data_IF_411836452589
#
_entry.id   IF_411836452589
#
_cell.length_a   1.000
_cell.length_b   1.000
_cell.length_c   1.000
_cell.angle_alpha   90.00
_cell.angle_beta   90.00
_cell.angle_gamma   90.00
#
_symmetry.space_group_name_H-M   'P 1'
#
loop_
_entity.id
_entity.type
_entity.pdbx_description
1 polymer ?
#
# COMPACT_ATOMS: atom_id res chain seq x y z
N UNK A 1 -13.75 15.42 -4.16
CA UNK A 1 -12.56 14.48 -3.87
C UNK A 1 -12.65 14.37 -5.35
N UNK A 2 -11.03 14.35 -5.59
CA UNK A 2 -10.18 14.25 -6.71
C UNK A 2 -10.11 12.87 -7.09
N UNK A 3 -10.55 12.12 -8.25
CA UNK A 3 -9.97 10.57 -8.73
C UNK A 3 -8.44 10.73 -9.44
N UNK A 4 -8.15 9.91 -8.32
CA UNK A 4 -7.05 9.95 -8.63
C UNK A 4 -6.58 8.68 -9.86
N UNK A 5 -6.10 9.06 -10.12
CA UNK A 5 -5.75 7.89 -12.00
C UNK A 5 -4.19 7.30 -11.24
N UNK A 6 -3.79 6.59 -10.04
CA UNK A 6 -2.06 6.47 -10.39
C UNK A 6 -1.50 5.57 -10.72
N UNK A 7 -0.49 6.21 -11.37
CA UNK A 7 0.63 5.58 -12.12
C UNK A 7 1.20 4.21 -11.40
N UNK A 8 1.28 3.98 -10.24
CA UNK A 8 1.52 2.86 -9.75
C UNK A 8 1.07 2.11 -8.47
N UNK A 9 -0.07 2.69 -7.57
CA UNK A 9 -0.45 1.78 -6.40
C UNK A 9 -1.52 1.01 -6.70
N UNK A 10 -1.23 0.11 -7.95
CA UNK A 10 -2.70 -0.77 -8.33
C UNK A 10 -2.56 -1.82 -7.04
N UNK A 11 -1.99 -2.15 -6.26
CA UNK A 11 -2.06 -2.96 -5.23
C UNK A 11 -2.72 -2.55 -3.93
N UNK A 12 -3.26 -1.31 -3.87
CA UNK A 12 -4.39 -1.25 -3.12
C UNK A 12 -5.45 -1.03 -3.26
N UNK A 13 -6.38 -1.44 -3.10
CA UNK A 13 -7.53 -1.97 -3.87
C UNK A 13 -8.43 -0.50 -3.29
N UNK A 14 -7.73 0.51 -3.55
CA UNK A 14 -8.55 1.71 -3.01
C UNK A 14 -9.43 2.77 -4.35
N UNK A 15 -10.54 3.37 -3.88
CA UNK A 15 -11.53 4.28 -5.01
C UNK A 15 -10.87 5.61 -4.24
N UNK A 16 -10.98 5.97 -3.07
CA UNK A 16 -10.49 7.37 -2.54
C UNK A 16 -9.42 7.43 -1.93
N UNK A 17 -9.42 8.81 -1.77
CA UNK A 17 -7.87 9.32 -1.09
C UNK A 17 -8.14 10.53 -0.18
N UNK A 18 -7.98 10.46 1.08
CA UNK A 18 -7.74 11.35 2.09
C UNK A 18 -6.11 11.93 2.77
N UNK A 19 -5.63 12.32 1.75
CA UNK A 19 -4.76 12.80 2.10
C UNK A 19 -4.27 14.03 3.20
N UNK A 20 -3.33 14.23 4.21
CA UNK A 20 -3.14 15.86 4.70
C UNK A 20 -2.57 16.08 3.36
N UNK A 21 -2.09 17.51 3.33
CA UNK A 21 -1.42 18.23 2.87
C UNK A 21 0.08 17.74 3.46
N UNK A 22 1.31 17.93 2.55
CA UNK A 22 2.42 17.28 3.15
C UNK A 22 2.73 17.22 4.55
N UNK A 23 3.01 16.06 5.01
CA UNK A 23 2.91 16.06 6.41
C UNK A 23 3.98 16.55 7.07
N UNK A 24 4.56 17.51 7.90
CA UNK A 24 5.94 17.29 8.73
C UNK A 24 5.71 16.39 10.10
N UNK A 25 6.70 15.44 9.66
CA UNK A 25 7.16 14.06 10.47
C UNK A 25 8.55 13.88 10.61
N UNK A 26 8.63 12.58 10.70
CA UNK A 26 10.32 12.44 10.69
C UNK A 26 11.28 12.94 9.89
N UNK A 27 12.52 12.72 9.84
CA UNK A 27 13.26 13.41 8.93
C UNK A 27 12.96 12.73 6.98
N UNK A 28 11.89 11.82 6.97
CA UNK A 28 11.79 11.45 6.05
C UNK A 28 10.57 10.33 6.02
N UNK A 29 10.01 10.16 5.11
CA UNK A 29 8.45 9.65 5.35
C UNK A 29 8.15 9.45 4.02
N UNK A 30 7.48 7.60 3.87
CA UNK A 30 6.85 7.48 2.57
C UNK A 30 5.62 7.73 2.42
N UNK A 31 5.52 8.31 0.86
CA UNK A 31 4.08 8.37 0.12
C UNK A 31 3.76 7.13 -0.43
N UNK A 32 3.27 6.15 0.42
CA UNK A 32 2.63 5.02 -0.57
C UNK A 32 1.58 5.27 -1.36
N UNK A 33 1.38 6.51 -2.23
CA UNK A 33 0.17 6.73 -3.16
C UNK A 33 1.29 7.11 -4.33
N UNK A 34 2.26 7.69 -4.12
CA UNK A 34 2.99 8.31 -5.09
C UNK A 34 4.29 7.52 -5.04
N UNK A 35 4.66 6.84 -4.03
CA UNK A 35 5.64 6.14 -4.33
C UNK A 35 7.48 6.62 -4.06
N UNK A 36 6.50 7.42 -3.06
CA UNK A 36 7.87 8.63 -3.43
C UNK A 36 8.17 8.86 -1.61
N UNK A 37 9.26 9.42 -1.41
CA UNK A 37 9.92 10.13 0.02
C UNK A 37 9.14 11.47 0.13
N UNK A 38 8.99 11.95 1.30
CA UNK A 38 8.38 13.23 1.51
C UNK A 38 9.39 13.33 3.13
N UNK A 39 10.20 14.85 2.42
CA UNK A 39 11.31 14.94 3.39
C UNK A 39 10.07 16.03 4.59
N UNK A 40 11.21 16.26 5.54
CA UNK A 40 10.57 17.21 6.65
C UNK A 40 10.63 18.57 6.29
N UNK A 41 11.07 18.97 5.39
CA UNK A 41 11.04 20.19 4.55
C UNK A 41 10.31 20.68 3.22
N UNK A 42 8.93 19.99 3.37
CA UNK A 42 8.02 19.30 2.28
C UNK A 42 7.16 20.56 3.18
N UNK A 43 6.41 21.55 2.06
CA UNK A 43 5.15 22.48 2.02
C UNK A 43 3.93 21.81 2.55
N UNK A 44 3.66 22.70 3.89
CA UNK A 44 2.40 22.00 4.57
C UNK A 44 1.10 22.50 3.97
N UNK A 45 0.42 21.56 3.65
CA UNK A 45 -0.73 22.15 2.76
C UNK A 45 -1.73 22.30 4.07
N UNK A 46 -3.28 23.23 3.86
CA UNK A 46 -4.51 23.27 4.89
C UNK A 46 -5.17 22.09 4.29
N UNK A 47 -5.31 21.38 5.07
CA UNK A 47 -6.76 20.53 5.07
C UNK A 47 -8.15 21.15 4.38
N UNK A 48 -8.67 20.79 3.78
CA UNK A 48 -10.02 21.53 2.92
C UNK A 48 -11.02 21.88 4.27
N UNK A 49 -11.57 23.16 4.28
CA UNK A 49 -12.33 22.91 6.06
C UNK A 49 -13.61 22.32 5.48
N UNK A 50 -14.20 22.28 4.53
CA UNK A 50 -15.49 21.14 4.51
C UNK A 50 -14.98 19.63 3.96
N UNK A 51 -15.58 18.93 4.59
CA UNK A 51 -15.51 16.98 4.36
C UNK A 51 -16.80 16.72 4.25
N UNK A 52 -16.99 16.79 2.80
CA UNK A 52 -18.53 15.26 2.16
C UNK A 52 -17.44 13.71 2.27
N UNK A 53 -18.56 13.64 2.83
CA UNK A 53 -18.81 11.53 2.80
C UNK A 53 -19.32 11.01 1.43
N UNK A 54 -18.66 10.46 0.96
CA UNK A 54 -19.30 9.97 -0.11
C UNK A 54 -20.74 8.93 0.06
N UNK A 55 -21.66 9.22 -0.91
CA UNK A 55 -23.21 8.74 -0.64
C UNK A 55 -22.80 6.57 -0.57
N UNK A 56 -21.90 6.38 -1.40
CA UNK A 56 -22.07 5.07 -1.46
C UNK A 56 -20.61 4.62 -0.75
N UNK A 57 -20.94 3.17 -0.43
CA UNK A 57 -19.68 2.84 0.26
C UNK A 57 -18.62 2.80 -0.33
N UNK A 58 -17.21 2.90 0.22
CA UNK A 58 -15.83 3.49 -0.78
C UNK A 58 -14.93 2.38 -0.05
N UNK A 59 -13.72 2.17 -1.19
CA UNK A 59 -12.33 2.17 -0.14
C UNK A 59 -11.49 3.28 -0.06
N UNK A 60 -11.51 3.35 1.11
CA UNK A 60 -10.56 4.72 1.19
C UNK A 60 -9.40 4.85 1.74
N UNK A 61 -8.08 5.24 1.59
CA UNK A 61 -7.03 5.54 2.40
C UNK A 61 -7.40 6.97 2.99
N UNK A 62 -6.70 6.79 4.28
CA UNK A 62 -6.71 7.76 5.24
C UNK A 62 -5.67 7.94 6.22
N UNK A 63 -4.91 8.90 6.28
CA UNK A 63 -3.61 8.95 7.38
C UNK A 63 -4.29 9.30 8.39
N UNK A 64 -3.42 8.62 9.36
CA UNK A 64 -4.12 8.50 10.61
C UNK A 64 -4.14 9.54 11.58
N UNK A 65 -3.20 10.53 11.24
CA UNK A 65 -3.10 12.14 11.60
C UNK A 65 -4.70 12.52 10.55
N UNK A 66 -5.08 12.79 9.82
CA UNK A 66 -5.98 13.06 8.88
C UNK A 66 -7.32 12.63 10.02
N UNK A 67 -7.51 11.60 10.31
CA UNK A 67 -8.43 10.47 10.85
C UNK A 67 -8.89 11.17 12.11
N UNK A 68 -7.54 11.26 12.74
CA UNK A 68 -7.56 12.03 14.50
C UNK A 68 -7.91 13.24 14.45
N UNK A 69 -7.60 14.37 13.31
CA UNK A 69 -8.07 15.66 13.31
C UNK A 69 -9.46 15.51 12.86
N UNK A 70 -9.96 14.99 11.89
CA UNK A 70 -11.28 15.02 11.45
C UNK A 70 -12.55 13.50 11.94
N UNK A 71 -12.56 13.10 13.26
CA UNK A 71 -12.99 12.03 13.72
C UNK A 71 -14.87 11.82 13.46
N UNK A 72 -15.08 12.82 13.17
CA UNK A 72 -16.62 13.26 12.73
C UNK A 72 -16.71 12.90 11.19
N UNK A 73 -16.00 13.04 10.18
CA UNK A 73 -15.89 12.84 9.39
C UNK A 73 -15.23 11.48 8.83
N UNK A 74 -14.76 10.76 9.25
CA UNK A 74 -13.66 9.32 9.82
C UNK A 74 -15.04 8.02 9.99
N UNK A 75 -15.56 9.09 11.46
CA UNK A 75 -16.84 7.99 11.53
C UNK A 75 -17.95 8.08 10.85
N UNK A 76 -18.67 8.98 10.12
CA UNK A 76 -19.58 8.77 9.14
C UNK A 76 -19.02 8.36 7.87
N UNK A 77 -17.82 8.08 7.59
CA UNK A 77 -17.15 7.37 6.44
C UNK A 77 -17.43 5.53 6.66
N UNK A 78 -17.09 4.73 7.99
CA UNK A 78 -17.26 3.85 8.63
C UNK A 78 -18.73 3.76 8.80
N UNK A 79 -19.39 4.48 9.44
CA UNK A 79 -21.01 4.35 9.64
C UNK A 79 -21.59 4.28 8.31
N UNK A 80 -21.41 4.65 7.03
CA UNK A 80 -22.11 4.35 5.76
C UNK A 80 -21.03 3.30 5.15
N UNK A 81 -21.00 2.49 5.95
CA UNK A 81 -20.33 0.54 5.57
C UNK A 81 -19.15 1.12 4.48
N UNK A 82 -18.24 2.52 4.65
CA UNK A 82 -17.07 2.31 3.96
C UNK A 82 -16.18 1.57 5.04
N UNK A 83 -14.77 1.07 3.62
CA UNK A 83 -13.68 0.52 4.40
C UNK A 83 -12.21 0.87 4.03
N UNK A 84 -11.40 1.72 5.42
CA UNK A 84 -10.36 2.47 5.28
C UNK A 84 -9.07 1.65 5.37
N UNK A 85 -8.24 1.88 4.63
CA UNK A 85 -6.85 1.47 5.03
C UNK A 85 -5.94 2.82 5.36
N UNK A 86 -6.19 2.37 7.04
CA UNK A 86 -5.28 4.02 7.65
C UNK A 86 -3.83 3.28 7.84
N UNK A 87 -3.19 4.91 6.81
CA UNK A 87 -1.79 5.11 7.01
C UNK A 87 -1.14 5.23 8.34
N UNK A 88 -0.27 4.04 9.13
CA UNK A 88 0.28 4.85 9.90
C UNK A 88 1.81 5.77 9.94
N UNK A 89 1.21 7.08 9.45
CA UNK A 89 1.73 8.08 9.53
C UNK A 89 2.56 8.97 10.62
N UNK A 90 2.38 8.85 12.21
CA UNK A 90 2.35 8.98 13.54
C UNK A 90 2.16 7.48 13.83
N UNK A 91 3.71 7.30 14.37
CA UNK A 91 3.60 6.38 15.11
C UNK A 91 2.94 6.30 16.73
N UNK A 92 2.47 7.47 17.25
CA UNK A 92 1.69 7.77 18.67
C UNK A 92 0.71 7.61 18.67
N UNK A 93 -0.11 7.81 16.94
CA UNK A 93 -1.61 7.72 16.72
C UNK A 93 -2.21 6.09 17.24
N UNK A 94 -2.90 6.19 18.28
CA UNK A 94 -3.61 5.02 18.53
C UNK A 94 -5.53 5.11 17.72
N UNK A 95 -5.73 3.51 18.29
CA UNK A 95 -7.07 3.16 17.55
C UNK A 95 -8.12 4.30 18.71
N UNK A 96 -7.85 4.84 20.14
CA UNK A 96 -8.51 5.43 21.09
C UNK A 96 -8.67 7.49 20.23
N UNK A 97 -7.44 7.70 19.50
CA UNK A 97 -7.73 8.78 18.94
C UNK A 97 -8.10 8.49 17.49
N UNK A 98 -8.42 7.80 17.14
CA UNK A 98 -8.90 7.86 16.20
C UNK A 98 -10.70 7.54 16.60
N UNK A 99 -10.87 7.69 17.61
CA UNK A 99 -12.54 7.23 18.16
C UNK A 99 -12.81 5.85 17.84
N UNK A 100 -12.13 4.67 17.83
CA UNK A 100 -12.45 3.49 16.99
C UNK A 100 -13.05 2.61 18.20
N UNK A 101 -12.88 2.98 19.37
CA UNK A 101 -13.51 2.54 20.49
C UNK A 101 -15.02 2.75 20.97
N UNK A 102 -15.59 3.95 19.84
CA UNK A 102 -17.31 3.59 19.84
C UNK A 102 -17.75 3.30 18.80
N UNK A 103 -17.20 2.06 18.33
CA UNK A 103 -17.86 1.07 17.76
C UNK A 103 -17.79 -0.55 17.92
N UNK A 104 -19.39 -0.81 17.98
CA UNK A 104 -19.58 -1.92 18.96
C UNK A 104 -19.02 -3.39 18.04
N UNK A 105 -19.09 -2.94 16.60
CA UNK A 105 -18.34 -4.36 16.05
C UNK A 105 -17.08 -3.57 15.46
N UNK A 106 -16.25 -4.84 15.26
CA UNK A 106 -14.91 -4.72 14.69
C UNK A 106 -14.76 -3.27 13.63
N UNK A 107 -14.31 -2.44 13.56
CA UNK A 107 -15.10 -1.62 12.18
C UNK A 107 -13.70 -1.78 11.44
N UNK A 108 -14.04 -1.46 10.17
CA UNK A 108 -14.06 -1.49 8.78
C UNK A 108 -12.62 -1.18 8.50
N UNK A 109 -11.92 -1.14 9.09
CA UNK A 109 -10.11 -0.62 9.14
C UNK A 109 -9.20 -1.55 9.01
N UNK A 110 -8.42 -1.72 8.49
CA UNK A 110 -6.89 -2.28 7.87
C UNK A 110 -5.77 -0.71 7.98
N UNK A 111 -4.79 -1.67 9.05
CA UNK A 111 -3.88 -0.59 9.55
C UNK A 111 -2.66 -1.10 8.10
N UNK A 112 -1.84 0.15 7.50
CA UNK A 112 -0.90 -0.13 7.26
C UNK A 112 0.64 1.17 7.57
N UNK A 113 1.16 -0.07 7.70
CA UNK A 113 2.72 0.48 8.77
C UNK A 113 3.57 1.28 7.44
N UNK A 114 3.59 2.29 6.86
CA UNK A 114 4.70 2.43 5.94
C UNK A 114 6.39 2.29 6.48
N UNK A 115 6.93 1.78 5.63
CA UNK A 115 8.40 1.49 6.22
C UNK A 115 9.80 1.84 5.28
N UNK A 116 10.56 2.87 5.25
CA UNK A 116 11.39 3.32 4.49
C UNK A 116 12.77 2.02 4.68
N UNK A 117 13.47 2.03 3.79
CA UNK A 117 14.36 1.06 3.86
C UNK A 117 15.78 1.88 4.54
N UNK A 118 16.59 1.48 5.02
CA UNK A 118 18.13 1.86 5.05
C UNK A 118 18.31 2.71 3.49
N UNK A 119 19.00 4.04 3.71
CA UNK A 119 19.21 4.73 4.66
C UNK A 119 18.44 5.97 5.24
N UNK A 120 17.20 5.90 4.44
CA UNK A 120 16.03 6.43 5.20
C UNK A 120 15.26 5.94 6.33
N UNK A 121 15.68 5.19 6.92
CA UNK A 121 15.11 4.52 7.85
C UNK A 121 16.18 4.89 9.28
N UNK A 122 15.73 5.00 9.98
CA UNK A 122 16.04 4.64 11.66
C UNK A 122 16.52 3.75 12.23
N UNK A 123 15.50 2.53 11.68
CA UNK A 123 14.95 1.67 12.43
C UNK A 123 13.45 1.00 11.72
N UNK A 124 13.18 -0.03 12.39
CA UNK A 124 12.03 -0.86 12.76
C UNK A 124 10.84 -0.35 13.59
N UNK A 125 9.76 0.51 13.53
CA UNK A 125 8.92 0.92 14.91
C UNK A 125 7.58 0.16 14.25
N UNK A 126 7.59 -1.02 15.39
CA UNK A 126 6.02 -2.05 15.30
C UNK A 126 4.73 -1.02 15.87
N UNK A 127 3.42 -1.09 15.46
CA UNK A 127 2.23 -0.70 15.59
C UNK A 127 2.22 -1.29 16.63
N UNK A 128 2.53 -1.47 17.74
CA UNK A 128 1.92 -2.21 19.29
C UNK A 128 0.87 -1.70 19.72
N UNK A 129 0.10 -0.52 19.71
CA UNK A 129 -0.93 0.03 20.18
C UNK A 129 -2.44 -0.79 19.14
N UNK A 130 -2.01 -1.26 17.96
CA UNK A 130 -2.49 -1.32 16.67
C UNK A 130 -2.52 -3.09 16.87
N UNK A 131 -1.94 -4.32 17.42
CA UNK A 131 -1.43 -5.49 17.27
C UNK A 131 -2.71 -6.45 17.48
N UNK A 132 -4.25 -5.60 18.19
CA UNK A 132 -5.57 -6.40 17.98
C UNK A 132 -6.06 -6.13 16.50
N UNK A 133 -5.63 -5.09 15.96
CA UNK A 133 -6.48 -4.68 14.97
C UNK A 133 -5.29 -5.63 12.92
N UNK A 134 -6.25 -5.43 12.25
CA UNK A 134 -5.46 -6.55 11.21
C UNK A 134 -4.72 -5.43 10.77
N UNK A 135 -3.27 -5.99 10.60
CA UNK A 135 -2.55 -4.88 10.05
C UNK A 135 -1.42 -5.66 9.35
N UNK A 136 -0.67 -4.41 8.23
CA UNK A 136 0.24 -4.83 7.50
C UNK A 136 1.41 -4.00 7.38
N UNK A 137 2.14 -3.73 6.19
CA UNK A 137 2.66 -2.90 5.95
C UNK A 137 3.41 -2.62 4.38
N UNK A 138 3.66 -1.34 3.81
CA UNK A 138 4.50 -0.87 2.97
C UNK A 138 5.72 -0.62 2.84
N UNK A 139 6.21 -1.60 2.04
CA UNK A 139 7.74 -1.35 2.27
C UNK A 139 8.47 -1.04 1.13
N UNK A 140 9.13 0.25 1.13
CA UNK A 140 10.03 1.30 0.60
C UNK A 140 10.96 0.35 0.10
N UNK A 141 11.07 0.52 -1.18
CA UNK A 141 12.45 -0.48 -1.77
C UNK A 141 12.98 0.26 -2.77
N UNK A 142 14.27 0.47 -2.78
CA UNK A 142 15.46 1.10 -3.53
C UNK A 142 16.29 0.32 -3.99
N UNK A 143 17.65 -0.03 -4.72
CA UNK A 143 18.64 -0.39 -4.65
C UNK A 143 19.62 0.07 -3.63
N UNK A 144 20.62 -0.20 -3.08
CA UNK A 144 21.58 0.01 -2.16
C UNK A 144 22.06 -1.25 -1.26
N UNK A 145 23.64 -1.08 -1.12
CA UNK A 145 24.62 -1.88 -0.74
C UNK A 145 23.44 -2.99 0.52
N UNK A 146 23.17 -3.72 0.52
CA UNK A 146 22.80 -5.45 1.60
C UNK A 146 21.54 -4.83 1.13
N UNK A 147 20.19 -4.25 0.34
CA UNK A 147 18.72 -4.50 0.11
C UNK A 147 18.45 -5.11 -0.06
N UNK A 148 18.95 -6.65 -0.79
CA UNK A 148 18.39 -7.60 -0.71
C UNK A 148 18.16 -8.21 0.68
N UNK A 149 19.27 -8.66 1.86
CA UNK A 149 18.99 -9.06 2.83
C UNK A 149 18.18 -8.19 4.09
N UNK A 150 18.21 -6.90 3.24
CA UNK A 150 17.65 -5.99 4.18
C UNK A 150 16.14 -6.06 4.51
N UNK A 151 15.43 -6.72 3.12
CA UNK A 151 14.33 -6.98 2.35
C UNK A 151 13.82 -7.72 3.22
N UNK A 152 14.49 -9.19 3.10
CA UNK A 152 14.57 -10.48 3.42
C UNK A 152 14.24 -9.99 5.30
N UNK A 153 14.86 -9.47 5.99
CA UNK A 153 15.07 -9.18 7.54
C UNK A 153 13.67 -8.79 7.86
N UNK A 154 13.21 -7.58 7.35
CA UNK A 154 12.32 -6.80 7.61
C UNK A 154 11.25 -7.64 7.42
N UNK A 155 10.93 -8.47 6.16
CA UNK A 155 9.38 -9.35 5.96
C UNK A 155 9.24 -10.29 7.32
N UNK A 156 10.64 -10.71 7.61
CA UNK A 156 10.23 -11.78 8.69
C UNK A 156 10.28 -10.57 9.79
N UNK A 157 10.67 -10.04 10.12
CA UNK A 157 10.32 -9.16 11.50
C UNK A 157 8.78 -8.87 11.51
N UNK A 158 8.40 -7.80 10.30
CA UNK A 158 6.89 -8.25 10.12
C UNK A 158 6.12 -9.08 10.56
N UNK A 159 6.36 -10.20 10.06
CA UNK A 159 5.70 -11.81 10.62
C UNK A 159 5.55 -11.89 11.61
N UNK A 160 6.71 -12.24 12.30
CA UNK A 160 6.84 -12.10 13.72
C UNK A 160 6.31 -11.06 14.63
N UNK A 161 5.84 -9.72 14.25
CA UNK A 161 5.28 -9.06 15.20
C UNK A 161 3.33 -9.37 14.78
N UNK A 162 3.52 -10.05 13.97
CA UNK A 162 1.91 -10.52 12.79
C UNK A 162 1.00 -10.01 11.90
N UNK A 163 2.27 -8.84 11.46
CA UNK A 163 1.35 -8.64 10.12
C UNK A 163 0.73 -9.95 9.13
N UNK A 164 -0.35 -9.51 8.52
CA UNK A 164 -0.92 -10.45 7.85
C UNK A 164 -0.82 -9.91 6.70
N UNK A 165 -0.11 -9.15 5.86
CA UNK A 165 0.45 -8.59 4.55
C UNK A 165 1.26 -7.57 4.75
N UNK A 166 2.15 -7.64 3.11
CA UNK A 166 3.35 -6.58 2.57
C UNK A 166 2.96 -6.20 1.37
N UNK A 167 3.27 -5.00 0.94
CA UNK A 167 3.40 -4.52 -0.10
C UNK A 167 4.88 -3.44 -0.48
N UNK A 168 5.34 -4.19 -1.44
CA UNK A 168 6.81 -3.52 -2.15
C UNK A 168 6.41 -2.03 -2.50
N UNK A 169 6.86 -0.57 -2.42
CA UNK A 169 6.60 0.39 -2.78
C UNK A 169 8.25 0.84 -3.49
N UNK A 170 8.60 0.44 -4.79
CA UNK A 170 9.26 0.69 -5.36
C UNK A 170 9.55 2.47 -5.71
N UNK A 171 10.09 3.04 -4.91
CA UNK A 171 10.92 4.18 -5.14
C UNK A 171 10.96 5.44 -6.18
N UNK A 172 10.01 6.11 -6.24
CA UNK A 172 10.68 7.05 -7.26
C UNK A 172 11.14 8.51 -6.94
N UNK A 173 13.00 8.11 -6.72
CA UNK A 173 13.46 8.82 -6.03
C UNK A 173 13.98 9.76 -6.78
N UNK A 174 13.56 11.24 -6.98
CA UNK A 174 14.31 12.28 -7.88
C UNK A 174 15.89 11.88 -7.60
N UNK A 175 16.59 13.38 -8.32
CA UNK A 175 17.65 13.28 -8.63
C UNK A 175 18.46 14.28 -7.25
N UNK A 176 17.45 15.40 -6.32
CA UNK A 176 17.20 15.95 -5.49
C UNK A 176 17.39 14.94 -4.28
N UNK A 177 16.63 14.06 -4.29
CA UNK A 177 16.26 12.78 -3.28
C UNK A 177 17.45 12.17 -3.11
N UNK A 178 18.16 11.53 -4.26
CA UNK A 178 19.32 10.68 -4.39
C UNK A 178 20.16 11.66 -3.64
N UNK A 179 20.29 12.62 -3.86
CA UNK A 179 21.94 13.92 -3.55
C UNK A 179 21.58 13.45 -1.41
N UNK A 180 20.33 13.90 -1.49
CA UNK A 180 20.02 14.16 -0.22
C UNK A 180 20.50 12.43 0.81
N UNK A 181 20.29 11.61 -0.16
CA UNK A 181 20.42 10.37 0.80
C UNK A 181 21.90 10.50 0.76
N UNK A 182 22.93 10.37 -0.08
CA UNK A 182 24.11 10.05 -0.35
C UNK A 182 24.46 11.11 0.79
N UNK A 183 24.25 12.42 1.05
CA UNK A 183 24.54 13.68 2.09
C UNK A 183 24.21 13.00 3.12
N UNK A 184 23.39 12.55 3.55
CA UNK A 184 22.82 11.74 4.80
C UNK A 184 23.46 10.18 5.22
N UNK A 185 24.54 10.40 4.30
CA UNK A 185 25.30 8.83 4.55
C UNK A 185 26.76 9.15 4.79
N UNK A 186 26.96 10.85 4.82
CA UNK A 186 28.80 11.26 5.20
C UNK A 186 29.25 10.64 6.83
N UNK A 187 30.19 9.64 6.34
CA UNK A 187 30.73 9.47 7.31
C UNK A 187 30.83 8.16 7.64
N UNK A 188 30.12 7.51 6.85
CA UNK A 188 29.28 5.55 7.49
C UNK A 188 29.95 4.98 6.93
N UNK A 189 31.01 5.40 5.74
CA UNK A 189 32.00 4.25 5.05
C UNK A 189 31.45 2.98 3.80
N UNK A 190 30.28 3.64 3.56
CA UNK A 190 29.19 3.15 2.36
C UNK A 190 29.01 4.32 1.36
N UNK A 191 29.55 5.16 1.38
CA UNK A 191 29.17 6.30 0.51
C UNK A 191 29.70 6.22 -0.79
N UNK A 192 30.75 5.54 -1.21
CA UNK A 192 31.19 4.77 -2.51
C UNK A 192 30.30 4.09 -3.53
N UNK A 193 30.03 2.87 -2.42
CA UNK A 193 28.75 2.31 -2.87
C UNK A 193 27.08 2.42 -3.02
N UNK A 194 27.18 3.30 -2.41
CA UNK A 194 25.89 4.03 -2.15
C UNK A 194 25.83 4.73 -3.80
N UNK A 195 26.41 5.54 -3.71
CA UNK A 195 26.78 6.23 -4.79
C UNK A 195 26.79 6.10 -6.26
N UNK A 196 27.28 4.45 -6.44
CA UNK A 196 27.50 3.82 -7.57
C UNK A 196 25.86 3.13 -7.30
N UNK A 197 24.78 3.01 -6.26
CA UNK A 197 23.59 2.21 -6.57
C UNK A 197 22.68 3.26 -6.89
N UNK A 198 23.13 4.23 -6.37
CA UNK A 198 22.40 5.51 -6.51
C UNK A 198 21.97 6.06 -8.08
N UNK A 199 23.23 6.49 -8.84
CA UNK A 199 23.69 7.14 -9.47
C UNK A 199 24.09 6.16 -11.37
N UNK A 200 24.85 5.45 -10.87
CA UNK A 200 25.63 4.17 -11.97
C UNK A 200 24.38 3.19 -11.96
N UNK A 201 24.58 2.24 -10.84
CA UNK A 201 23.63 1.09 -11.42
C UNK A 201 22.27 1.26 -11.81
N UNK A 202 21.97 0.24 -12.72
CA UNK A 202 20.67 -0.02 -13.56
C UNK A 202 19.50 -0.14 -12.54
N UNK A 203 19.18 1.01 -12.10
CA UNK A 203 17.84 1.08 -10.95
C UNK A 203 17.02 0.27 -11.55
N UNK A 204 16.20 0.08 -12.54
CA UNK A 204 15.00 -0.52 -13.06
C UNK A 204 15.10 -2.34 -13.07
N UNK A 205 16.29 -2.85 -12.79
CA UNK A 205 16.67 -4.33 -12.71
C UNK A 205 16.69 -4.32 -11.33
N UNK A 206 17.48 -3.21 -10.26
CA UNK A 206 18.02 -3.78 -9.44
C UNK A 206 16.66 -2.96 -8.87
N UNK A 207 15.63 -2.40 -8.89
CA UNK A 207 13.76 -2.93 -8.54
C UNK A 207 13.11 -3.82 -8.97
N UNK A 208 13.14 -4.56 -10.08
CA UNK A 208 12.63 -5.69 -10.30
C UNK A 208 13.20 -6.95 -9.37
N UNK A 209 14.45 -6.70 -9.15
CA UNK A 209 15.05 -7.98 -8.20
C UNK A 209 14.84 -7.82 -7.03
N UNK A 210 14.43 -6.91 -6.39
CA UNK A 210 14.30 -6.54 -4.65
C UNK A 210 12.95 -6.75 -4.58
N UNK A 211 11.92 -6.35 -5.84
CA UNK A 211 10.38 -6.83 -6.09
C UNK A 211 9.94 -8.06 -5.43
N UNK A 212 10.91 -9.19 -6.75
CA UNK A 212 10.47 -10.58 -6.87
C UNK A 212 11.12 -11.17 -5.57
N UNK A 213 12.17 -10.89 -5.08
CA UNK A 213 13.04 -11.06 -3.70
C UNK A 213 12.15 -10.75 -2.89
N UNK A 214 11.24 -9.81 -2.20
CA UNK A 214 10.55 -9.45 -1.42
C UNK A 214 9.21 -10.64 -1.56
N UNK A 215 8.25 -11.04 -2.97
CA UNK A 215 7.75 -11.63 -2.87
C UNK A 215 7.32 -13.33 -2.64
N UNK A 216 9.33 -13.51 -3.01
CA UNK A 216 9.41 -14.94 -2.54
C UNK A 216 9.64 -15.00 -0.75
N UNK A 217 9.88 -13.59 -0.69
CA UNK A 217 10.30 -14.05 0.86
C UNK A 217 8.69 -13.86 1.83
N UNK A 218 8.11 -12.95 1.22
CA UNK A 218 6.44 -12.76 1.53
C UNK A 218 5.69 -14.54 1.25
N UNK A 219 6.11 -15.10 0.57
CA UNK A 219 5.78 -16.68 -0.03
C UNK A 219 6.01 -17.24 1.19
N UNK A 220 7.45 -17.36 1.69
CA UNK A 220 7.53 -18.34 2.53
C UNK A 220 8.12 -18.25 3.43
N UNK A 221 7.37 -16.78 4.33
CA UNK A 221 6.78 -16.38 5.66
C UNK A 221 5.53 -16.59 5.67
N UNK A 222 5.06 -16.86 4.68
CA UNK A 222 3.55 -16.97 5.00
C UNK A 222 2.51 -15.67 4.98
N UNK A 223 2.99 -14.49 4.80
CA UNK A 223 2.74 -13.03 4.79
C UNK A 223 1.91 -13.19 2.95
N UNK A 224 0.37 -12.87 3.09
CA UNK A 224 0.29 -11.80 1.41
C UNK A 224 0.62 -10.52 0.98
N UNK A 225 0.99 -11.09 -0.26
CA UNK A 225 1.82 -9.59 -1.00
C UNK A 225 0.83 -8.44 -1.52
N UNK A 226 -0.15 -8.57 -0.76
CA UNK A 226 -1.75 -7.97 -1.51
C UNK A 226 -2.11 -7.33 -0.08
N UNK A 227 -3.00 -6.26 0.35
CA UNK A 227 -3.91 -5.95 1.27
C UNK A 227 -5.30 -6.87 1.18
N UNK A 228 -5.65 -7.84 1.60
CA UNK A 228 -6.65 -8.97 1.33
C UNK A 228 -8.22 -8.61 1.98
N UNK A 229 -8.14 -7.51 2.68
CA UNK A 229 -9.46 -7.58 3.42
C UNK A 229 -9.99 -6.24 3.40
N UNK A 230 -9.67 -5.46 2.28
CA UNK A 230 -10.52 -4.06 2.28
C UNK A 230 -11.93 -4.15 1.58
N UNK A 231 -13.01 -4.60 2.51
CA UNK A 231 -14.58 -5.01 1.79
C UNK A 231 -15.47 -4.20 2.24
N UNK A 232 -16.18 -3.03 1.69
CA UNK A 232 -16.96 -1.98 1.49
C UNK A 232 -18.30 -3.12 1.83
N UNK A 233 -19.29 -2.30 2.84
CA UNK A 233 -20.64 -3.21 2.71
C UNK A 233 -20.99 -3.47 1.49
N UNK A 234 -21.69 -4.59 1.76
CA UNK A 234 -22.39 -5.14 -0.11
C UNK A 234 -21.85 -5.46 -0.77
N UNK A 235 -20.28 -5.49 -0.65
CA UNK A 235 -19.40 -6.45 -1.71
C UNK A 235 -19.00 -7.89 -1.10
N UNK A 236 -18.88 -8.80 -2.12
CA UNK A 236 -18.44 -9.61 -1.82
C UNK A 236 -16.65 -9.92 -1.11
N UNK A 237 -16.56 -10.80 -0.12
CA UNK A 237 -15.00 -10.63 0.42
C UNK A 237 -14.31 -11.55 -0.45
N UNK A 238 -14.69 -12.64 -1.09
CA UNK A 238 -13.85 -13.58 -2.42
C UNK A 238 -13.34 -12.70 -3.24
N UNK A 239 -14.85 -11.81 -4.05
CA UNK A 239 -14.64 -11.14 -4.85
C UNK A 239 -13.50 -9.57 -4.98
N UNK A 240 -13.45 -9.37 -3.84
CA UNK A 240 -12.25 -8.76 -3.28
C UNK A 240 -10.92 -8.86 -3.45
N UNK A 241 -10.88 -9.84 -2.29
CA UNK A 241 -9.64 -10.98 -2.77
C UNK A 241 -8.85 -11.19 -3.94
N UNK A 242 -10.22 -11.74 -4.51
CA UNK A 242 -9.34 -12.21 -5.86
C UNK A 242 -9.22 -10.64 -6.96
N UNK A 243 -9.70 -9.50 -6.72
CA UNK A 243 -9.28 -8.21 -7.52
C UNK A 243 -7.94 -7.72 -7.26
N UNK A 244 -7.74 -8.05 -5.91
CA UNK A 244 -6.21 -8.05 -5.36
C UNK A 244 -5.13 -8.60 -6.07
N UNK A 245 -5.83 -9.80 -6.15
CA UNK A 245 -4.55 -11.13 -6.61
C UNK A 245 -4.55 -11.21 -7.93
N UNK A 246 -5.40 -10.59 -8.80
CA UNK A 246 -5.57 -10.42 -9.93
C UNK A 246 -4.73 -9.19 -10.24
N UNK A 247 -4.53 -8.23 -9.87
CA UNK A 247 -3.67 -6.33 -9.77
C UNK A 247 -2.14 -7.21 -9.22
N UNK A 248 -1.72 -8.07 -8.36
CA UNK A 248 -0.46 -8.71 -8.21
C UNK A 248 -0.15 -9.40 -9.20
N UNK A 249 -0.59 -10.22 -10.08
CA UNK A 249 -0.77 -11.04 -11.18
C UNK A 249 -0.41 -9.90 -12.40
N UNK A 250 -0.84 -9.22 -12.91
CA UNK A 250 -0.83 -7.90 -13.57
C UNK A 250 0.87 -7.08 -13.39
N UNK A 251 0.90 -6.47 -12.24
CA UNK A 251 2.23 -5.90 -11.47
C UNK A 251 3.04 -7.03 -12.23
N UNK A 252 3.50 -8.83 -11.74
CA UNK A 252 4.20 -9.39 -12.06
C UNK A 252 4.14 -9.54 -13.44
N UNK A 253 3.84 -9.51 -14.24
CA UNK A 253 3.48 -9.62 -15.89
C UNK A 253 4.08 -8.53 -16.05
N UNK A 254 3.81 -7.53 -15.99
CA UNK A 254 4.27 -5.69 -16.18
C UNK A 254 6.00 -5.92 -16.19
N UNK A 255 6.80 -6.47 -15.13
CA UNK A 255 7.88 -7.13 -15.04
C UNK A 255 8.37 -7.83 -16.07
N UNK A 256 7.71 -8.74 -16.83
CA UNK A 256 7.92 -9.96 -17.70
C UNK A 256 7.63 -9.30 -19.21
N UNK A 257 8.64 -8.07 -19.62
CA UNK A 257 8.79 -7.51 -21.19
C UNK A 257 8.05 -8.01 -22.13
N UNK A 258 7.32 -9.42 -22.20
CA UNK A 258 6.75 -9.80 -23.24
C UNK A 258 4.80 -9.87 -23.21
N UNK A 259 4.62 -9.42 -21.89
CA UNK A 259 3.13 -9.41 -21.69
C UNK A 259 1.92 -8.71 -21.35
N UNK A 260 2.65 -7.31 -21.77
CA UNK A 260 1.82 -6.10 -20.92
C UNK A 260 0.69 -5.88 -21.48
N UNK A 261 -0.10 -6.41 -22.83
CA UNK A 261 -1.37 -6.63 -22.66
C UNK A 261 -2.74 -7.48 -21.65
N UNK A 262 -1.92 -8.48 -21.11
CA UNK A 262 -2.46 -9.48 -20.37
C UNK A 262 -2.79 -8.50 -18.84
N UNK A 263 -1.16 -7.78 -18.38
CA UNK A 263 -1.59 -7.36 -17.17
C UNK A 263 -2.68 -6.31 -17.10
N UNK A 264 -3.09 -5.44 -18.42
CA UNK A 264 -3.78 -4.26 -18.41
C UNK A 264 -5.78 -5.51 -18.53
N UNK A 265 -5.22 -6.44 -19.37
CA UNK A 265 -6.61 -7.62 -19.03
C UNK A 265 -7.52 -7.54 -17.48
N UNK A 266 -6.10 -8.06 -16.75
CA UNK A 266 -6.14 -8.71 -15.35
C UNK A 266 -6.72 -7.52 -14.49
N UNK A 267 -6.17 -6.56 -14.33
CA UNK A 267 -6.68 -4.95 -14.34
C UNK A 267 -7.70 -4.59 -14.35
N UNK A 268 -8.55 -5.33 -15.72
CA UNK A 268 -10.08 -4.53 -15.75
C UNK A 268 -10.53 -5.78 -15.07
N UNK A 269 -10.37 -6.98 -15.38
CA UNK A 269 -11.10 -7.81 -14.86
C UNK A 269 -11.08 -7.32 -13.28
N UNK A 270 -10.36 -6.94 -12.36
CA UNK A 270 -9.75 -7.01 -11.22
C UNK A 270 -10.98 -5.71 -10.63
N UNK A 271 -10.78 -4.07 -12.06
CA UNK A 271 -12.18 -3.57 -11.62
C UNK A 271 -13.71 -4.01 -11.58
N UNK A 272 -13.88 -5.10 -12.25
CA UNK A 272 -15.28 -5.83 -12.36
C UNK A 272 -15.40 -6.65 -10.97
N UNK A 273 -14.12 -7.34 -10.32
CA UNK A 273 -14.68 -7.97 -9.47
C UNK A 273 -15.14 -7.25 -8.14
N UNK A 274 -14.67 -6.06 -7.88
CA UNK A 274 -14.26 -5.26 -7.21
C UNK A 274 -16.05 -4.47 -6.62
N UNK A 275 -16.87 -5.03 -7.51
CA UNK A 275 -18.41 -4.08 -7.76
C UNK A 275 -19.05 -5.33 -7.81
N UNK A 276 -18.57 -6.60 -7.39
CA UNK A 276 -19.73 -7.79 -7.58
C UNK A 276 -19.93 -8.18 -6.41
N UNK A 277 -21.69 -8.30 -5.75
CA UNK A 277 -22.19 -8.56 -4.83
C UNK A 277 -21.86 -9.97 -4.51
N UNK A 278 -21.44 -11.10 -5.44
CA UNK A 278 -22.01 -12.35 -5.26
C UNK A 278 -20.44 -12.84 -5.14
N UNK A 279 -20.45 -14.45 -4.74
CA UNK A 279 -18.78 -15.06 -5.14
C UNK A 279 -18.57 -14.99 -6.58
N UNK A 280 -17.74 -14.79 -7.28
CA UNK A 280 -17.26 -15.18 -8.65
C UNK A 280 -16.77 -16.47 -9.02
N UNK A 281 -16.59 -17.72 -8.17
CA UNK A 281 -16.81 -18.92 -8.35
C UNK A 281 -18.03 -19.64 -8.14
N UNK A 282 -19.13 -18.90 -7.25
CA UNK A 282 -20.47 -19.49 -7.70
C UNK A 282 -20.77 -19.05 -8.83
N UNK A 283 -20.36 -17.75 -9.48
CA UNK A 283 -20.97 -17.34 -11.13
C UNK A 283 -20.61 -17.56 -11.66
N UNK A 284 -19.17 -18.90 -11.71
CA UNK A 284 -18.54 -19.16 -12.66
C UNK A 284 -19.03 -20.58 -12.49
N UNK A 285 -19.64 -21.30 -11.64
CA UNK A 285 -20.52 -22.51 -11.27
C UNK A 285 -21.22 -22.63 -12.10
N UNK A 286 -22.38 -21.66 -12.12
CA UNK A 286 -23.82 -21.27 -12.35
C UNK A 286 -23.78 -21.20 -14.19
N UNK A 287 -22.62 -21.60 -14.58
CA UNK A 287 -22.69 -21.42 -16.52
C UNK A 287 -23.42 -20.36 -17.02
N UNK A 288 -23.27 -19.46 -16.38
CA UNK A 288 -23.44 -17.40 -16.90
C UNK A 288 -22.61 -16.88 -17.61
N UNK A 289 -21.35 -18.07 -17.53
CA UNK A 289 -20.58 -17.57 -18.53
C UNK A 289 -21.07 -17.90 -20.07
N UNK A 290 -21.76 -17.03 -20.84
CA UNK A 290 -22.70 -17.26 -21.98
C UNK A 290 -21.54 -17.32 -22.87
N UNK A 291 -21.70 -18.68 -23.42
CA UNK A 291 -20.94 -18.93 -25.25
C UNK A 291 -20.94 -17.56 -25.85
N UNK A 292 -20.03 -16.96 -26.11
CA UNK A 292 -19.97 -16.16 -27.38
C UNK A 292 -20.54 -17.16 -28.27
N UNK A 293 -21.63 -16.32 -29.01
CA UNK A 293 -21.75 -17.19 -30.75
C UNK A 293 -20.75 -17.03 -31.19
N UNK A 294 -20.09 -17.98 -31.71
CA UNK A 294 -18.81 -18.04 -32.57
C UNK A 294 -17.62 -18.65 -32.15
N UNK A 295 -17.50 -18.85 -30.36
CA UNK A 295 -16.58 -19.42 -30.04
C UNK A 295 -16.77 -21.16 -29.35
N UNK A 296 -16.60 -21.97 -30.01
CA UNK A 296 -16.63 -23.63 -29.51
C UNK A 296 -15.65 -23.59 -28.22
N UNK A 297 -16.65 -24.61 -27.32
CA UNK A 297 -15.57 -25.05 -26.69
C UNK A 297 -13.70 -25.52 -26.07
#
# INVERSE_FOLDING_TARGET
>A
MRRIEPAYPDLFPVTHVLRPGYMPGQKVSLDPIRLGVVWEDAPVRILPAEGSVPREPVRAIVFARVAAERQEIFHRLLERGSYALVVLDDPEVTPSDLGLDAFDENPRVTILLPILPFPLSDGLQLPEAWSQSVWGAVLGIFPFPGSGPEVERRIAQLKEAGAQFAVTAPLLLTRKDRHRILDGCEGTGVEDELENALFHADISRGLHALERRAGVTMHDVGMDPFVPCMVPHGQEPNAVRTSAVLRLWARRLDQCHEESSWGWRLRRAATALEKLPNDPATLAMEDNLRIVPGFDP
#
